data_IF_549860104713
#
_entry.id   IF_549860104713
#
_cell.length_a   1.000
_cell.length_b   1.000
_cell.length_c   1.000
_cell.angle_alpha   90.00
_cell.angle_beta   90.00
_cell.angle_gamma   90.00
#
_symmetry.space_group_name_H-M   'P 1'
#
loop_
_entity.id
_entity.type
_entity.pdbx_description
1 polymer ?
#
# COMPACT_ATOMS: atom_id res chain seq x y z
N UNK A 1 -4.63 -3.82 -3.93
CA UNK A 1 -4.97 -2.66 -3.98
C UNK A 1 -6.40 -2.48 -3.59
N UNK A 2 -7.38 -2.63 -4.10
CA UNK A 2 -8.96 -2.84 -4.02
C UNK A 2 -9.10 -2.91 -2.32
N UNK A 3 -8.53 -3.69 -1.49
CA UNK A 3 -8.92 -3.93 -0.27
C UNK A 3 -7.97 -2.64 0.71
N UNK A 4 -6.87 -2.08 0.31
CA UNK A 4 -6.58 -0.95 0.59
C UNK A 4 -7.23 0.08 0.30
N UNK A 5 -8.05 0.41 -0.50
CA UNK A 5 -9.13 1.11 -0.92
C UNK A 5 -9.88 1.66 0.31
N UNK A 6 -10.52 0.20 0.47
CA UNK A 6 -11.42 0.54 1.99
C UNK A 6 -11.10 0.61 2.87
N UNK A 7 -9.87 -0.20 3.10
CA UNK A 7 -8.95 0.10 4.81
C UNK A 7 -8.87 2.04 4.65
N UNK A 8 -8.51 2.61 3.97
CA UNK A 8 -7.97 3.48 4.14
C UNK A 8 -9.49 4.93 4.36
N UNK A 9 -10.70 4.30 3.25
CA UNK A 9 -11.91 4.66 3.35
C UNK A 9 -12.27 4.68 4.90
N UNK A 10 -12.24 3.50 5.55
CA UNK A 10 -12.78 3.22 6.64
C UNK A 10 -12.17 3.95 7.86
N UNK A 11 -10.86 4.45 7.59
CA UNK A 11 -9.92 5.38 8.48
C UNK A 11 -8.94 4.49 9.08
N UNK A 12 -8.88 3.21 8.86
CA UNK A 12 -7.84 2.41 8.90
C UNK A 12 -6.36 2.67 8.16
N UNK A 13 -5.31 2.15 8.03
CA UNK A 13 -3.80 2.26 7.54
C UNK A 13 -3.53 0.75 6.71
N UNK A 14 -2.81 1.51 5.69
CA UNK A 14 -2.65 0.32 4.84
C UNK A 14 -1.05 0.50 4.28
N UNK A 15 -0.45 -0.56 4.42
CA UNK A 15 0.89 -0.24 4.05
C UNK A 15 1.19 -1.64 2.82
N UNK A 16 1.73 -1.30 1.84
CA UNK A 16 1.97 -1.92 0.96
C UNK A 16 3.32 -3.25 1.16
N UNK A 17 3.71 -3.98 0.80
CA UNK A 17 5.08 -4.54 1.19
C UNK A 17 5.99 -4.28 0.73
N UNK A 18 5.75 -3.10 -0.39
CA UNK A 18 7.38 -2.23 -0.87
C UNK A 18 7.20 -1.43 -0.08
N UNK A 19 6.87 -0.75 1.44
CA UNK A 19 6.91 0.43 2.12
C UNK A 19 6.24 1.22 2.34
N UNK A 20 5.13 1.50 1.44
CA UNK A 20 4.77 2.46 0.61
C UNK A 20 3.43 2.58 1.52
N UNK A 21 3.13 3.55 2.53
CA UNK A 21 1.56 3.98 3.02
C UNK A 21 1.11 4.27 2.04
N UNK A 22 -0.09 3.72 1.98
CA UNK A 22 -1.62 4.39 1.39
C UNK A 22 -2.08 5.31 2.10
N UNK A 23 -2.69 6.39 1.53
CA UNK A 23 -2.99 7.38 2.44
C UNK A 23 -4.62 8.08 0.92
N UNK A 24 -5.23 8.65 1.59
CA UNK A 24 -6.53 9.63 0.97
C UNK A 24 -6.26 9.91 -0.47
N UNK A 25 -5.56 10.52 -0.45
CA UNK A 25 -4.60 11.16 -1.68
C UNK A 25 -4.03 10.58 -2.57
N UNK A 26 -3.51 9.20 -2.52
CA UNK A 26 -2.81 8.38 -3.37
C UNK A 26 -3.46 6.96 -3.92
N UNK A 27 -4.58 6.95 -2.54
CA UNK A 27 -5.07 5.65 -3.18
C UNK A 27 -6.03 5.04 -4.11
N UNK A 28 -6.85 6.14 -4.41
CA UNK A 28 -7.59 6.01 -5.75
C UNK A 28 -6.98 6.47 -6.82
N UNK A 29 -5.47 7.05 -6.88
CA UNK A 29 -4.35 7.18 -8.16
C UNK A 29 -3.70 5.73 -8.59
N UNK A 30 -3.47 5.04 -7.53
CA UNK A 30 -2.87 3.86 -7.74
C UNK A 30 -3.93 2.53 -7.77
N UNK A 31 -5.38 2.43 -7.49
CA UNK A 31 -6.13 2.08 -7.72
C UNK A 31 -6.69 2.19 -9.22
N UNK A 32 -6.49 2.92 -9.88
CA UNK A 32 -6.95 3.44 -11.40
C UNK A 32 -5.77 2.78 -11.87
N UNK A 33 -4.77 3.45 -11.43
CA UNK A 33 -3.35 2.66 -12.40
C UNK A 33 -3.52 0.96 -12.49
N UNK A 34 -3.69 0.03 -11.16
CA UNK A 34 -3.82 -1.31 -11.19
C UNK A 34 -4.80 -1.43 -12.16
N UNK A 35 -6.24 -0.98 -12.43
CA UNK A 35 -7.01 -1.49 -13.24
C UNK A 35 -6.87 -0.82 -14.70
N UNK A 36 -6.20 0.11 -15.09
CA UNK A 36 -6.00 0.50 -16.45
C UNK A 36 -4.57 -1.17 -16.27
N UNK A 37 -3.82 -0.86 -15.97
CA UNK A 37 -3.02 -2.30 -16.18
C UNK A 37 -3.39 -3.60 -16.32
N UNK A 38 -4.50 -3.40 -15.40
CA UNK A 38 -5.25 -5.01 -15.49
C UNK A 38 -5.81 -5.48 -17.08
N UNK A 39 -6.56 -3.97 -17.12
CA UNK A 39 -7.43 -4.12 -18.43
C UNK A 39 -6.42 -4.20 -19.79
N UNK A 40 -5.42 -3.87 -20.00
CA UNK A 40 -4.03 -4.04 -21.06
C UNK A 40 -3.48 -5.27 -20.83
N UNK A 41 -3.48 -6.36 -19.91
CA UNK A 41 -3.12 -7.39 -19.51
C UNK A 41 -4.30 -8.51 -19.95
N UNK A 42 -5.82 -7.81 -20.13
CA UNK A 42 -6.90 -8.61 -20.40
C UNK A 42 -6.90 -8.84 -21.62
N UNK A 43 -6.87 -7.62 -22.48
CA UNK A 43 -6.98 -7.12 -23.89
C UNK A 43 -5.18 -8.00 -24.58
N UNK A 44 -4.58 -8.60 -23.70
CA UNK A 44 -3.41 -9.24 -24.77
C UNK A 44 -2.29 -8.77 -24.49
N UNK A 45 -2.19 -7.49 -24.01
CA UNK A 45 -0.73 -6.62 -23.94
C UNK A 45 0.25 -7.08 -22.85
N UNK A 46 1.02 -7.43 -23.36
CA UNK A 46 2.42 -7.96 -22.53
C UNK A 46 3.02 -6.69 -21.78
N UNK A 47 2.08 -6.16 -20.75
CA UNK A 47 2.88 -5.31 -19.63
C UNK A 47 4.19 -5.30 -18.98
N UNK A 48 4.44 -7.00 -19.30
CA UNK A 48 5.17 -7.26 -17.57
C UNK A 48 4.58 -7.86 -17.05
N UNK A 49 4.94 -8.04 -15.76
CA UNK A 49 4.45 -8.24 -14.11
C UNK A 49 5.47 -6.83 -13.16
N UNK A 50 4.74 -6.65 -12.57
CA UNK A 50 5.44 -6.28 -11.11
C UNK A 50 6.45 -6.27 -10.86
N UNK A 51 7.31 -5.11 -10.59
CA UNK A 51 8.89 -5.84 -10.33
C UNK A 51 8.83 -6.11 -8.82
N UNK A 52 10.15 -7.18 -9.09
CA UNK A 52 10.97 -7.82 -7.98
C UNK A 52 10.48 -7.31 -6.47
N UNK A 53 10.48 -7.98 -5.27
CA UNK A 53 10.44 -7.31 -4.29
C UNK A 53 11.92 -7.31 -4.01
N UNK A 54 12.56 -5.72 -3.68
CA UNK A 54 14.05 -5.85 -3.20
C UNK A 54 14.36 -5.94 -1.79
N UNK A 55 15.69 -5.84 -1.50
CA UNK A 55 16.60 -5.42 0.05
C UNK A 55 15.59 -4.07 0.70
N UNK A 56 15.92 -3.49 0.03
CA UNK A 56 15.43 -2.08 0.41
C UNK A 56 13.61 -1.77 0.74
N UNK A 57 12.74 -2.66 -0.32
CA UNK A 57 11.86 -2.59 0.09
C UNK A 57 11.29 -3.36 1.09
N UNK A 58 11.78 -4.55 1.43
CA UNK A 58 11.50 -4.89 3.00
C UNK A 58 12.05 -4.40 4.29
N UNK A 59 13.08 -3.11 4.13
CA UNK A 59 13.76 -2.06 5.09
C UNK A 59 12.95 -1.21 5.32
N UNK A 60 12.35 -0.40 4.06
CA UNK A 60 11.09 0.55 4.15
C UNK A 60 10.06 0.04 4.93
N UNK A 61 9.52 -1.10 4.57
CA UNK A 61 8.33 -1.82 4.94
C UNK A 61 8.52 -2.07 6.55
N UNK A 62 9.69 -2.96 7.38
CA UNK A 62 9.88 -3.10 8.43
C UNK A 62 9.90 -1.29 8.91
N UNK A 63 10.62 -0.25 8.65
CA UNK A 63 10.53 1.11 9.17
C UNK A 63 9.41 1.76 9.45
N UNK A 64 8.44 1.71 8.48
CA UNK A 64 6.86 2.05 8.59
C UNK A 64 6.48 1.26 9.34
N UNK A 65 6.27 0.31 9.68
CA UNK A 65 5.49 -0.60 10.46
C UNK A 65 5.80 -0.46 11.76
N UNK A 66 7.13 -0.39 12.33
CA UNK A 66 7.42 0.14 13.49
C UNK A 66 6.97 1.69 14.13
N UNK A 67 7.23 2.32 13.26
CA UNK A 67 6.09 4.09 12.86
C UNK A 67 5.20 3.90 13.60
N UNK A 68 4.33 2.72 12.79
CA UNK A 68 2.43 2.69 12.70
C UNK A 68 2.37 2.06 14.19
N UNK A 69 3.19 1.12 15.03
CA UNK A 69 2.82 0.13 15.94
C UNK A 69 3.57 1.31 17.18
N UNK A 70 4.86 1.60 17.10
CA UNK A 70 4.65 2.68 18.37
C UNK A 70 3.91 3.68 18.44
N UNK A 71 3.52 4.53 17.28
CA UNK A 71 2.34 5.83 17.54
C UNK A 71 0.94 4.58 17.96
N UNK A 72 0.10 3.60 17.56
CA UNK A 72 -0.75 3.14 18.48
C UNK A 72 -0.21 2.60 19.76
N UNK A 73 1.08 2.30 20.26
CA UNK A 73 1.17 1.78 21.44
C UNK A 73 1.08 3.14 22.41
N UNK A 74 1.77 4.54 21.90
CA UNK A 74 2.00 5.52 22.71
C UNK A 74 0.38 6.26 22.69
N UNK A 75 -0.82 5.85 21.44
CA UNK A 75 -2.33 6.15 21.83
C UNK A 75 -2.71 5.49 23.01
N UNK A 76 -2.22 4.41 23.13
CA UNK A 76 -3.08 3.50 24.31
C UNK A 76 -2.74 3.73 25.38
N UNK A 77 -1.30 4.32 25.65
CA UNK A 77 -0.98 4.76 26.93
C UNK A 77 -1.08 5.96 27.47
N UNK A 78 -1.35 7.12 26.46
CA UNK A 78 -2.31 8.23 26.89
C UNK A 78 -3.70 8.16 26.69
N UNK A 79 -4.46 7.16 27.31
CA UNK A 79 -5.54 6.87 27.87
C UNK A 79 -5.91 6.44 29.07
#
# INVERSE_FOLDING_TARGET
>A
IPLAAEVIELGGHALSPRGELHTKNNIRARLSMRDFMESLRSSGVDTGGPAKLSQANRQAFANHLDKLILRHRNRLKNR
#
